data_IF_529942037553
#
_entry.id   IF_529942037553
#
_cell.length_a   1.000
_cell.length_b   1.000
_cell.length_c   1.000
_cell.angle_alpha   90.00
_cell.angle_beta   90.00
_cell.angle_gamma   90.00
#
_symmetry.space_group_name_H-M   'P 1'
#
loop_
_entity.id
_entity.type
_entity.pdbx_description
1 polymer ?
#
# COMPACT_ATOMS: atom_id res chain seq x y z
N UNK A 1 -40.94 52.94 8.67
CA UNK A 1 -39.50 52.06 9.04
C UNK A 1 -40.39 51.10 10.13
N UNK A 2 -40.60 50.36 9.97
CA UNK A 2 -40.87 48.82 10.45
C UNK A 2 -39.57 47.77 10.99
N UNK A 3 -39.26 48.56 11.93
CA UNK A 3 -38.36 47.75 12.90
C UNK A 3 -38.57 46.31 13.01
N UNK A 4 -38.19 45.29 11.82
CA UNK A 4 -38.23 43.97 11.98
C UNK A 4 -37.31 43.47 13.18
N UNK A 5 -37.57 43.17 14.50
CA UNK A 5 -37.23 43.15 15.43
C UNK A 5 -36.37 41.42 15.62
N UNK A 6 -35.11 41.05 14.55
CA UNK A 6 -33.91 40.06 14.95
C UNK A 6 -34.32 39.89 16.41
N UNK A 7 -34.89 38.34 16.69
CA UNK A 7 -34.69 38.58 17.98
C UNK A 7 -33.59 37.98 18.40
N UNK A 8 -32.59 38.89 19.45
CA UNK A 8 -31.10 38.28 20.02
C UNK A 8 -30.84 36.76 20.28
N UNK A 9 -31.75 35.86 20.13
CA UNK A 9 -31.62 34.70 20.11
C UNK A 9 -31.25 34.00 18.66
N UNK A 10 -31.77 34.84 17.96
CA UNK A 10 -31.62 33.98 16.20
C UNK A 10 -30.78 34.82 15.69
N UNK A 11 -29.29 34.77 15.91
CA UNK A 11 -28.15 35.26 14.74
C UNK A 11 -28.04 34.14 13.85
N UNK A 12 -27.72 35.01 12.98
CA UNK A 12 -27.08 34.14 11.26
C UNK A 12 -25.81 32.96 10.95
N UNK A 13 -25.63 33.52 12.45
CA UNK A 13 -24.22 32.54 12.92
C UNK A 13 -24.49 30.96 14.11
N UNK A 14 -25.80 31.35 14.83
CA UNK A 14 -26.83 30.35 15.96
C UNK A 14 -26.72 28.99 15.49
N UNK A 15 -27.31 28.73 14.46
CA UNK A 15 -27.12 27.74 13.57
C UNK A 15 -26.11 27.24 12.57
N UNK A 16 -25.30 26.62 12.65
CA UNK A 16 -24.17 25.78 12.03
C UNK A 16 -24.89 25.23 10.49
N UNK A 17 -23.93 24.79 9.57
CA UNK A 17 -24.40 24.08 8.03
C UNK A 17 -25.49 24.95 8.17
N UNK A 18 -26.25 25.55 7.94
CA UNK A 18 -28.26 25.72 7.38
C UNK A 18 -29.06 25.42 7.72
N UNK A 19 -28.68 25.22 9.38
CA UNK A 19 -29.59 24.72 10.52
C UNK A 19 -30.58 26.10 10.49
N UNK A 20 -31.85 25.82 10.96
CA UNK A 20 -33.36 26.45 10.77
C UNK A 20 -33.08 26.91 12.50
N UNK A 21 -33.10 28.40 12.88
CA UNK A 21 -33.18 28.95 14.17
C UNK A 21 -34.59 29.05 14.48
N UNK A 22 -34.79 28.56 15.46
CA UNK A 22 -36.56 29.03 16.25
C UNK A 22 -35.98 29.37 17.36
N UNK A 23 -36.61 30.85 17.72
CA UNK A 23 -37.56 31.21 19.08
C UNK A 23 -37.77 29.95 20.22
N UNK A 24 -37.48 30.52 21.24
CA UNK A 24 -38.41 29.88 21.99
C UNK A 24 -40.03 30.76 22.55
N UNK A 25 -40.86 30.02 22.96
CA UNK A 25 -41.91 30.65 23.33
C UNK A 25 -42.25 31.51 24.36
N UNK A 26 -41.08 31.51 25.29
CA UNK A 26 -40.71 32.54 26.62
C UNK A 26 -39.87 33.42 25.99
N UNK A 27 -39.62 33.77 25.04
CA UNK A 27 -38.96 34.80 24.87
C UNK A 27 -37.17 35.04 25.03
N UNK A 28 -36.74 33.81 25.78
CA UNK A 28 -35.45 33.80 26.37
C UNK A 28 -34.70 32.88 25.84
N UNK A 29 -34.86 32.00 24.77
CA UNK A 29 -34.23 30.72 24.70
C UNK A 29 -34.15 30.37 22.65
N UNK A 30 -33.88 29.66 22.40
CA UNK A 30 -33.42 29.74 21.03
C UNK A 30 -33.17 27.51 20.80
N UNK A 31 -33.46 27.61 19.92
CA UNK A 31 -33.33 25.69 19.22
C UNK A 31 -32.84 25.66 17.78
N UNK A 32 -31.91 25.03 17.37
CA UNK A 32 -32.37 24.60 16.03
C UNK A 32 -32.45 23.34 15.30
N UNK A 33 -33.14 23.45 14.56
CA UNK A 33 -33.77 22.25 13.26
C UNK A 33 -32.46 22.18 12.82
N UNK A 34 -31.84 20.68 12.69
CA UNK A 34 -30.49 20.85 11.73
C UNK A 34 -31.30 20.35 10.79
N UNK A 35 -29.80 20.10 9.05
CA UNK A 35 -30.33 20.12 8.20
C UNK A 35 -30.01 18.33 8.20
N UNK A 36 -30.80 17.46 7.37
CA UNK A 36 -30.28 15.94 6.95
C UNK A 36 -28.51 16.40 6.79
N UNK A 37 -28.11 14.93 7.84
CA UNK A 37 -26.89 14.44 8.03
C UNK A 37 -25.66 15.58 9.16
N UNK A 38 -26.81 16.40 10.03
CA UNK A 38 -25.80 17.33 10.44
C UNK A 38 -27.08 17.11 12.38
N UNK A 39 -26.22 17.18 13.28
CA UNK A 39 -26.17 17.27 14.51
C UNK A 39 -25.85 17.54 15.86
N UNK A 40 -25.87 17.93 17.19
CA UNK A 40 -25.67 18.66 18.11
C UNK A 40 -26.54 19.98 18.15
N UNK A 41 -26.51 20.52 19.29
CA UNK A 41 -27.25 21.54 19.36
C UNK A 41 -27.37 22.84 19.00
N UNK A 42 -26.17 23.73 18.11
CA UNK A 42 -26.26 23.94 16.64
C UNK A 42 -25.74 23.84 15.25
N UNK A 43 -26.31 22.42 15.33
CA UNK A 43 -25.95 21.70 14.17
C UNK A 43 -24.64 21.61 13.61
N UNK A 44 -23.24 21.64 14.38
CA UNK A 44 -22.14 21.97 14.43
C UNK A 44 -21.30 20.60 14.01
N UNK A 45 -22.08 19.23 14.25
CA UNK A 45 -21.56 18.10 13.63
C UNK A 45 -22.25 17.57 12.68
N UNK A 46 -21.30 17.11 11.80
CA UNK A 46 -21.95 16.07 10.75
C UNK A 46 -22.18 14.60 10.90
N UNK A 47 -23.40 14.02 10.51
CA UNK A 47 -23.59 12.82 10.88
C UNK A 47 -22.73 11.89 9.74
N UNK A 48 -21.96 11.45 10.17
CA UNK A 48 -21.43 10.46 9.03
C UNK A 48 -21.77 8.68 9.30
N UNK A 49 -22.71 8.87 8.42
CA UNK A 49 -23.16 7.35 8.18
C UNK A 49 -21.98 6.48 7.26
N UNK A 50 -21.60 5.81 8.24
CA UNK A 50 -20.12 4.74 7.77
C UNK A 50 -21.14 3.86 6.52
N UNK A 51 -20.96 3.81 5.52
CA UNK A 51 -20.78 3.28 4.16
C UNK A 51 -20.80 1.91 3.91
N UNK A 52 -19.40 1.61 4.70
CA UNK A 52 -18.84 0.44 5.01
C UNK A 52 -19.70 -0.23 6.04
N UNK A 53 -20.76 0.22 7.21
CA UNK A 53 -21.61 -0.73 8.20
C UNK A 53 -22.54 -1.91 7.56
N UNK A 54 -22.74 -1.61 6.87
CA UNK A 54 -23.24 -2.96 5.44
C UNK A 54 -22.28 -4.26 5.05
N UNK A 55 -21.37 -3.83 5.40
CA UNK A 55 -20.11 -4.89 4.63
C UNK A 55 -20.61 -4.84 3.00
N UNK A 56 -20.50 -3.69 2.16
CA UNK A 56 -20.58 -4.14 0.76
C UNK A 56 -20.02 -4.84 -0.15
N UNK A 57 -18.45 -5.20 0.43
CA UNK A 57 -17.49 -5.23 -0.65
C UNK A 57 -17.58 -7.48 -0.43
N UNK A 58 -17.92 -7.87 -1.45
CA UNK A 58 -17.94 -8.98 -1.52
C UNK A 58 -16.50 -9.82 -1.71
N UNK A 59 -16.36 -11.40 -1.58
CA UNK A 59 -15.25 -11.82 -2.15
C UNK A 59 -13.93 -11.39 -1.41
N UNK A 60 -14.17 -10.73 0.44
CA UNK A 60 -12.77 -10.71 1.09
C UNK A 60 -12.57 -9.25 0.62
N UNK A 61 -13.10 -8.36 -0.15
CA UNK A 61 -13.07 -6.81 -0.34
C UNK A 61 -13.11 -6.14 1.15
N UNK A 62 -11.98 -5.01 0.97
CA UNK A 62 -12.06 -4.30 2.21
C UNK A 62 -12.32 -2.73 2.15
N UNK A 63 -13.29 -2.57 2.86
CA UNK A 63 -14.13 -1.46 3.00
C UNK A 63 -13.82 -0.17 3.43
N UNK A 64 -13.41 0.69 2.47
CA UNK A 64 -12.98 2.24 3.14
C UNK A 64 -14.14 3.16 2.81
N UNK A 65 -14.71 3.64 3.87
CA UNK A 65 -15.77 4.54 4.14
C UNK A 65 -14.85 6.24 3.09
N UNK A 66 -15.51 6.37 2.29
CA UNK A 66 -16.12 7.98 1.47
C UNK A 66 -16.75 8.76 2.29
N UNK A 67 -16.75 9.70 1.69
CA UNK A 67 -17.84 11.25 2.05
C UNK A 67 -18.67 10.90 1.09
N UNK A 68 -19.66 9.94 1.53
CA UNK A 68 -21.30 9.87 1.21
C UNK A 68 -21.51 8.70 0.25
N UNK A 69 -19.93 8.01 0.15
CA UNK A 69 -19.93 6.69 -0.85
C UNK A 69 -19.05 5.89 0.13
N UNK A 70 -18.67 4.86 -0.73
CA UNK A 70 -17.71 3.81 0.14
C UNK A 70 -16.67 3.28 -1.52
N UNK A 71 -15.60 2.93 -0.79
CA UNK A 71 -14.76 1.87 -2.10
C UNK A 71 -14.15 1.16 -1.43
N UNK A 72 -14.53 0.03 -2.50
CA UNK A 72 -13.83 -1.40 -2.19
C UNK A 72 -12.33 -1.68 -2.57
N UNK A 73 -11.56 -1.72 -1.27
CA UNK A 73 -9.95 -2.96 -2.36
C UNK A 73 -9.70 -3.96 -2.27
N UNK A 74 -10.22 -4.52 -3.88
CA UNK A 74 -10.52 -6.03 -4.27
C UNK A 74 -9.07 -6.74 -3.98
N UNK A 75 -9.07 -7.98 -3.43
CA UNK A 75 -8.25 -8.81 -3.27
C UNK A 75 -8.16 -9.69 -4.74
N UNK A 76 -6.54 -9.41 -5.43
CA UNK A 76 -6.89 -10.22 -6.56
C UNK A 76 -7.36 -11.60 -6.48
N UNK A 77 -8.26 -12.30 -7.51
CA UNK A 77 -8.26 -11.83 -8.87
C UNK A 77 -9.59 -10.96 -9.07
N UNK A 78 -10.57 -10.30 -7.56
CA UNK A 78 -11.76 -9.92 -7.44
C UNK A 78 -11.44 -8.81 -8.02
N UNK A 79 -13.13 -7.99 -8.76
CA UNK A 79 -12.88 -6.95 -9.40
C UNK A 79 -14.10 -6.12 -9.64
N UNK A 80 -14.71 -4.86 -9.61
CA UNK A 80 -16.14 -4.46 -9.63
C UNK A 80 -16.08 -3.73 -8.52
N UNK A 81 -17.11 -2.46 -8.45
CA UNK A 81 -17.32 -1.53 -7.23
C UNK A 81 -17.39 -2.09 -5.78
N UNK A 82 -18.16 -3.60 -5.72
CA UNK A 82 -17.90 -4.26 -4.62
C UNK A 82 -17.04 -5.69 -4.99
N UNK A 83 -16.20 -6.00 -5.73
CA UNK A 83 -15.43 -7.18 -5.56
C UNK A 83 -16.52 -7.95 -5.95
N UNK A 84 -17.28 -7.64 -6.67
CA UNK A 84 -18.19 -9.03 -6.98
C UNK A 84 -17.97 -9.71 -8.70
N UNK A 85 -16.78 -9.24 -9.04
CA UNK A 85 -16.34 -9.60 -10.51
C UNK A 85 -15.22 -10.54 -10.72
N UNK A 86 -15.11 -11.21 -11.25
CA UNK A 86 -13.51 -12.06 -11.45
C UNK A 86 -12.87 -11.08 -12.49
N UNK A 87 -11.77 -10.63 -12.56
CA UNK A 87 -10.39 -10.21 -13.50
C UNK A 87 -10.32 -11.41 -14.35
N UNK A 88 -10.52 -11.31 -15.21
CA UNK A 88 -10.15 -12.15 -16.85
C UNK A 88 -8.42 -11.37 -16.79
N UNK A 89 -7.87 -10.63 -16.53
CA UNK A 89 -6.55 -10.04 -16.96
C UNK A 89 -5.37 -11.25 -16.35
N UNK A 90 -5.06 -11.95 -16.77
CA UNK A 90 -3.80 -12.68 -16.72
C UNK A 90 -2.71 -11.72 -16.04
N UNK A 91 -2.24 -12.09 -14.89
CA UNK A 91 -1.11 -11.31 -14.35
C UNK A 91 0.31 -12.05 -15.43
N UNK A 92 1.47 -11.19 -15.26
CA UNK A 92 2.76 -11.64 -16.07
C UNK A 92 3.19 -12.40 -15.02
N UNK A 93 3.05 -12.64 -13.72
CA UNK A 93 3.71 -13.97 -13.01
C UNK A 93 3.06 -15.03 -13.46
N UNK A 94 1.88 -15.07 -13.75
CA UNK A 94 1.38 -16.20 -14.16
C UNK A 94 1.68 -17.45 -14.47
N UNK A 95 2.31 -17.26 -15.86
CA UNK A 95 3.11 -17.71 -16.49
C UNK A 95 4.15 -18.46 -15.89
N UNK A 96 4.93 -18.30 -14.74
CA UNK A 96 6.15 -17.87 -14.37
C UNK A 96 7.51 -17.15 -15.31
N UNK A 97 7.46 -16.52 -16.27
CA UNK A 97 8.50 -15.97 -17.09
C UNK A 97 9.73 -15.59 -16.15
N UNK A 98 10.12 -16.22 -14.86
CA UNK A 98 11.16 -15.95 -14.51
C UNK A 98 11.94 -17.40 -14.35
N UNK A 99 13.37 -17.14 -14.86
CA UNK A 99 14.21 -18.40 -15.38
C UNK A 99 14.94 -18.94 -13.95
N UNK A 100 15.11 -19.71 -13.88
CA UNK A 100 16.87 -20.19 -13.06
C UNK A 100 15.91 -20.23 -11.35
N UNK A 101 14.90 -20.50 -11.51
CA UNK A 101 13.86 -20.83 -9.83
C UNK A 101 14.20 -19.19 -8.96
N UNK A 102 13.89 -17.87 -10.12
CA UNK A 102 13.72 -16.38 -9.74
C UNK A 102 12.58 -16.70 -9.13
N UNK A 103 12.27 -15.84 -8.19
CA UNK A 103 11.29 -15.40 -8.16
C UNK A 103 10.30 -14.14 -8.67
N UNK A 104 9.40 -14.88 -9.23
CA UNK A 104 8.70 -13.53 -10.01
C UNK A 104 7.81 -12.60 -9.21
N UNK A 105 7.77 -11.63 -9.26
CA UNK A 105 6.58 -10.65 -8.40
C UNK A 105 5.84 -9.47 -9.14
N UNK A 106 4.55 -9.43 -9.39
CA UNK A 106 3.60 -8.46 -9.89
C UNK A 106 3.96 -6.72 -9.79
N UNK A 107 4.35 -6.11 -11.08
CA UNK A 107 3.84 -4.59 -10.88
C UNK A 107 2.43 -4.48 -11.62
N UNK A 108 1.51 -4.80 -11.32
CA UNK A 108 0.23 -4.51 -12.42
C UNK A 108 0.60 -5.00 -13.80
N UNK A 109 0.63 -4.04 -14.83
CA UNK A 109 1.14 -4.95 -16.15
C UNK A 109 2.52 -5.30 -16.40
N UNK A 110 3.19 -5.15 -15.74
CA UNK A 110 5.05 -5.36 -15.63
C UNK A 110 4.96 -6.71 -14.58
N UNK A 111 6.10 -7.22 -14.72
CA UNK A 111 6.58 -7.99 -13.50
C UNK A 111 8.04 -7.98 -13.30
N UNK A 112 8.56 -8.46 -12.13
CA UNK A 112 10.01 -8.36 -11.78
C UNK A 112 10.49 -9.64 -11.47
N UNK A 113 11.96 -10.08 -11.90
CA UNK A 113 12.20 -11.43 -11.44
C UNK A 113 13.35 -10.83 -10.92
N UNK A 114 13.30 -11.56 -9.00
CA UNK A 114 14.49 -11.21 -8.23
C UNK A 114 15.14 -13.05 -8.32
N UNK A 115 16.20 -12.47 -9.04
CA UNK A 115 17.24 -13.46 -9.40
C UNK A 115 17.94 -14.34 -8.40
N UNK A 116 18.55 -15.77 -8.30
CA UNK A 116 18.88 -16.12 -7.66
C UNK A 116 20.65 -15.68 -7.40
N UNK A 117 20.89 -15.71 -6.64
CA UNK A 117 23.21 -15.69 -6.71
C UNK A 117 23.42 -16.27 -7.30
N UNK A 118 23.98 -15.63 -8.49
CA UNK A 118 24.94 -16.72 -9.52
C UNK A 118 23.85 -15.95 -11.01
N UNK A 119 22.87 -15.48 -10.93
CA UNK A 119 22.06 -15.31 -12.33
C UNK A 119 22.03 -14.00 -12.47
N UNK A 120 21.74 -13.17 -13.65
CA UNK A 120 21.14 -11.58 -14.05
C UNK A 120 20.34 -12.31 -15.27
N UNK A 121 20.19 -10.42 -15.87
CA UNK A 121 19.01 -10.30 -16.68
C UNK A 121 17.85 -10.05 -15.98
N UNK A 122 16.80 -9.47 -17.02
CA UNK A 122 15.22 -8.97 -16.76
C UNK A 122 14.74 -10.28 -16.31
N UNK A 123 15.00 -11.44 -16.64
CA UNK A 123 14.16 -12.57 -16.46
C UNK A 123 15.18 -14.03 -16.09
N UNK A 124 16.16 -13.55 -15.65
CA UNK A 124 17.57 -14.08 -14.95
C UNK A 124 17.96 -15.59 -15.90
N UNK A 125 17.99 -14.97 -16.70
CA UNK A 125 18.51 -15.52 -17.77
C UNK A 125 20.00 -16.13 -17.95
N UNK A 126 20.53 -15.25 -17.01
CA UNK A 126 21.94 -15.04 -17.46
C UNK A 126 22.85 -15.69 -16.32
N UNK A 127 23.84 -16.60 -16.63
CA UNK A 127 24.85 -16.70 -15.49
C UNK A 127 25.79 -16.06 -15.36
N UNK A 128 25.94 -15.92 -13.65
CA UNK A 128 27.00 -14.58 -13.72
C UNK A 128 28.34 -15.32 -13.00
N UNK A 129 28.24 -16.80 -12.97
CA UNK A 129 29.40 -17.36 -12.97
C UNK A 129 30.78 -17.26 -13.98
N UNK A 130 31.31 -16.54 -13.42
CA UNK A 130 32.70 -16.45 -14.61
C UNK A 130 33.31 -17.73 -14.57
N UNK A 131 34.07 -18.64 -15.62
CA UNK A 131 34.01 -20.36 -15.38
C UNK A 131 35.92 -20.17 -14.68
N UNK A 132 35.78 -19.17 -14.00
CA UNK A 132 36.85 -19.34 -12.92
C UNK A 132 36.40 -18.95 -11.60
N UNK A 133 35.52 -18.75 -11.33
CA UNK A 133 35.05 -18.61 -10.07
C UNK A 133 34.82 -19.70 -9.54
N UNK A 134 35.29 -21.00 -8.95
CA UNK A 134 35.19 -22.07 -7.96
C UNK A 134 34.89 -22.15 -6.80
N UNK A 135 34.96 -20.98 -5.97
CA UNK A 135 34.75 -20.66 -4.58
C UNK A 135 33.12 -19.96 -4.61
N UNK A 136 32.34 -20.72 -3.59
CA UNK A 136 31.21 -20.15 -3.10
C UNK A 136 31.13 -19.13 -2.28
N UNK A 137 30.77 -17.87 -2.87
CA UNK A 137 30.57 -16.47 -2.10
C UNK A 137 29.62 -16.16 -1.56
N UNK A 138 28.25 -17.40 -0.78
CA UNK A 138 27.53 -16.71 -0.32
C UNK A 138 27.87 -16.20 1.67
N UNK A 139 27.36 -15.13 1.59
CA UNK A 139 26.17 -14.19 0.85
C UNK A 139 26.54 -13.21 0.42
N UNK A 140 27.43 -13.19 -0.22
CA UNK A 140 28.11 -12.39 -1.36
C UNK A 140 28.13 -12.77 -2.71
N UNK A 141 29.00 -12.41 -3.44
CA UNK A 141 28.90 -12.64 -4.99
C UNK A 141 30.69 -13.21 -5.27
N UNK A 142 30.42 -13.80 -6.60
CA UNK A 142 32.22 -13.89 -7.23
C UNK A 142 32.22 -13.16 -7.98
N UNK A 143 33.23 -12.31 -8.73
CA UNK A 143 33.43 -11.54 -9.59
C UNK A 143 35.24 -12.02 -10.20
N UNK A 144 35.28 -11.83 -11.54
CA UNK A 144 36.30 -12.08 -12.24
C UNK A 144 37.40 -10.97 -12.41
N UNK A 145 38.41 -11.11 -11.43
CA UNK A 145 39.60 -10.06 -11.37
C UNK A 145 41.32 -10.32 -11.93
N UNK A 146 41.22 -10.24 -13.26
CA UNK A 146 42.27 -10.69 -14.10
C UNK A 146 43.82 -9.63 -13.41
N UNK A 147 43.47 -9.39 -12.90
CA UNK A 147 44.58 -8.73 -11.97
C UNK A 147 44.91 -8.78 -10.45
N UNK A 148 44.87 -10.18 -10.07
CA UNK A 148 45.17 -10.87 -9.08
C UNK A 148 45.49 -12.08 -9.09
N UNK A 149 46.09 -12.68 -8.31
CA UNK A 149 46.14 -14.48 -8.65
C UNK A 149 45.30 -15.03 -6.98
N UNK A 150 44.31 -16.00 -6.84
CA UNK A 150 43.61 -16.17 -8.08
C UNK A 150 42.71 -15.10 -8.78
N UNK A 151 42.30 -15.57 -10.18
CA UNK A 151 41.68 -13.97 -10.99
C UNK A 151 40.73 -14.16 -10.59
N UNK A 152 39.83 -13.92 -9.90
CA UNK A 152 38.45 -13.49 -8.64
C UNK A 152 38.62 -13.56 -7.56
N UNK A 153 37.59 -12.48 -7.52
CA UNK A 153 37.73 -12.63 -5.85
C UNK A 153 36.30 -12.21 -5.25
N UNK A 154 35.26 -12.25 -4.32
CA UNK A 154 34.10 -12.36 -3.24
C UNK A 154 34.11 -10.90 -3.04
N UNK A 155 32.62 -10.37 -3.03
CA UNK A 155 32.34 -8.76 -2.67
C UNK A 155 30.89 -9.21 -1.82
N UNK A 156 30.73 -9.10 -0.51
CA UNK A 156 29.82 -9.34 0.34
C UNK A 156 29.07 -8.29 -0.02
N UNK A 157 27.82 -9.03 0.33
CA UNK A 157 26.18 -7.61 -0.25
C UNK A 157 25.72 -7.28 1.34
N UNK A 158 26.28 -7.06 2.37
CA UNK A 158 26.71 -6.44 3.70
C UNK A 158 27.80 -5.78 4.02
N UNK A 159 27.58 -4.65 4.49
CA UNK A 159 28.78 -3.28 4.39
C UNK A 159 29.27 -3.81 6.54
N UNK A 160 28.31 -4.67 7.34
CA UNK A 160 28.97 -5.21 8.21
C UNK A 160 30.08 -6.09 8.37
N UNK A 161 29.95 -6.66 7.31
CA UNK A 161 30.51 -7.98 7.61
C UNK A 161 32.04 -7.15 6.83
N UNK A 162 32.90 -6.77 7.92
CA UNK A 162 34.35 -6.60 7.94
C UNK A 162 35.21 -7.44 7.13
N UNK A 163 35.85 -6.51 6.07
CA UNK A 163 36.25 -6.73 4.94
C UNK A 163 37.58 -8.43 4.51
N UNK A 164 37.27 -9.30 5.73
CA UNK A 164 38.21 -9.97 5.84
C UNK A 164 37.51 -11.52 6.37
N UNK A 165 36.07 -11.77 6.19
CA UNK A 165 35.60 -12.78 6.60
C UNK A 165 34.51 -13.62 5.20
N UNK A 166 34.15 -13.27 4.62
CA UNK A 166 33.81 -13.65 3.41
C UNK A 166 34.53 -14.90 2.65
N UNK A 167 35.84 -14.14 2.57
CA UNK A 167 36.69 -15.46 1.83
C UNK A 167 37.43 -16.50 3.45
N UNK A 168 36.88 -16.35 4.64
CA UNK A 168 37.56 -17.06 5.35
C UNK A 168 36.82 -18.38 6.31
N UNK A 169 35.78 -18.79 5.49
CA UNK A 169 35.16 -19.94 5.78
C UNK A 169 35.60 -21.25 5.30
N UNK A 170 36.80 -20.98 4.75
CA UNK A 170 37.75 -22.32 4.57
C UNK A 170 38.72 -22.75 6.37
N UNK A 171 37.96 -23.31 6.80
CA UNK A 171 39.08 -24.60 7.58
C UNK A 171 38.44 -26.05 6.22
N UNK A 172 39.63 -26.29 5.56
CA UNK A 172 39.92 -27.47 4.94
C UNK A 172 38.65 -28.54 4.78
N UNK A 173 38.17 -29.09 3.05
CA UNK A 173 38.06 -30.24 2.81
C UNK A 173 39.39 -30.62 1.92
N UNK A 174 40.19 -30.56 2.67
CA UNK A 174 41.32 -31.94 2.42
C UNK A 174 41.35 -32.64 3.25
N UNK A 175 40.71 -33.77 3.01
CA UNK A 175 41.06 -35.39 3.17
C UNK A 175 40.21 -35.79 2.80
#
# INVERSE_FOLDING_TARGET
FLFIFISAACSPTTCANAGLCLATTDGAGWRCVCQPQFTGDRCQNSISVSQCAAQPCANGGTCVDGPFTFNCKCPYPFKGQRCELISTVQLPCDSNPCLNSATCTNGGTNFLCSCPPGYTGSLCETNIRPAFCSIDCSPGYCFSNSGIQPPYACYCTDDTIQLNRCASLFKNKKE
#
